data_IF_086903815035
#
_entry.id   IF_086903815035
#
_cell.length_a   1.000
_cell.length_b   1.000
_cell.length_c   1.000
_cell.angle_alpha   90.00
_cell.angle_beta   90.00
_cell.angle_gamma   90.00
#
_symmetry.space_group_name_H-M   'P 1'
#
loop_
_entity.id
_entity.type
_entity.pdbx_description
1 polymer ?
#
# COMPACT_ATOMS: atom_id res chain seq x y z
N UNK A 1 -7.35 -10.56 -14.69
CA UNK A 1 -5.27 -9.62 -14.27
C UNK A 1 -5.69 -8.14 -14.29
N UNK A 2 -5.48 -7.93 -13.23
CA UNK A 2 -4.84 -6.93 -13.23
C UNK A 2 -4.16 -6.53 -13.34
N UNK A 3 -4.27 -5.11 -14.40
CA UNK A 3 -3.55 -4.67 -15.58
C UNK A 3 -2.19 -3.84 -14.56
N UNK A 4 -1.22 -4.63 -14.90
CA UNK A 4 0.20 -3.91 -13.97
C UNK A 4 0.32 -2.72 -14.47
N UNK A 5 -0.38 -1.81 -14.95
CA UNK A 5 -0.46 -0.57 -15.13
C UNK A 5 -1.34 -0.23 -14.17
N UNK A 6 -2.30 -0.79 -13.59
CA UNK A 6 -3.02 0.53 -12.66
C UNK A 6 -2.49 0.41 -10.93
N UNK A 7 -1.78 -0.77 -10.60
CA UNK A 7 -0.77 -1.17 -9.42
C UNK A 7 0.36 -0.14 -9.48
N UNK A 8 1.04 -0.22 -10.59
CA UNK A 8 2.06 0.85 -11.20
C UNK A 8 2.01 2.25 -10.83
N UNK A 9 0.21 2.58 -11.14
CA UNK A 9 0.14 4.20 -11.12
C UNK A 9 -0.40 4.48 -9.54
N UNK A 10 -0.65 3.66 -8.77
CA UNK A 10 -0.94 3.63 -7.05
C UNK A 10 0.26 3.47 -6.18
N UNK A 11 1.41 2.76 -6.73
CA UNK A 11 3.05 2.71 -6.44
C UNK A 11 3.48 4.31 -7.05
N UNK A 12 3.09 4.19 -7.87
CA UNK A 12 3.85 6.06 -8.12
C UNK A 12 3.23 7.21 -7.36
N UNK A 13 1.63 6.85 -7.45
CA UNK A 13 1.61 8.47 -6.71
C UNK A 13 2.29 8.45 -4.73
N UNK A 14 2.69 7.48 -4.43
CA UNK A 14 3.45 7.11 -3.10
C UNK A 14 4.67 7.19 -3.28
N UNK A 15 5.12 6.75 -4.11
CA UNK A 15 6.89 7.18 -4.87
C UNK A 15 6.88 8.29 -5.01
N UNK A 16 6.15 9.44 -5.68
CA UNK A 16 6.08 11.14 -5.97
C UNK A 16 5.87 11.34 -4.94
N UNK A 17 5.11 10.93 -3.69
CA UNK A 17 5.27 11.99 -1.79
C UNK A 17 6.46 11.64 -1.72
N UNK A 18 7.14 10.39 -1.68
CA UNK A 18 8.19 10.17 -1.08
C UNK A 18 9.23 10.73 -1.82
N UNK A 19 9.47 10.90 -2.74
CA UNK A 19 10.36 11.52 -4.23
C UNK A 19 10.56 13.12 -3.99
N UNK A 20 9.05 13.85 -3.67
CA UNK A 20 9.34 15.50 -2.96
C UNK A 20 9.87 15.44 -1.73
N UNK A 21 9.46 14.76 -0.65
CA UNK A 21 9.93 14.26 0.66
C UNK A 21 11.33 14.63 0.70
N UNK A 22 12.10 14.04 0.01
CA UNK A 22 13.38 13.67 -0.32
C UNK A 22 14.17 14.64 -1.40
N UNK A 23 13.08 15.13 -2.42
CA UNK A 23 14.14 16.44 -3.33
C UNK A 23 14.48 15.61 -4.29
N UNK A 24 14.22 14.12 -5.05
CA UNK A 24 15.26 12.97 -5.73
C UNK A 24 13.83 12.92 -7.10
N UNK A 25 14.59 12.95 -8.22
CA UNK A 25 13.90 12.12 -8.96
C UNK A 25 14.13 10.71 -8.86
N UNK A 26 12.49 9.52 -9.31
CA UNK A 26 12.15 8.50 -8.94
C UNK A 26 12.10 7.73 -10.34
N UNK A 27 12.86 6.75 -10.56
CA UNK A 27 12.97 6.03 -12.04
C UNK A 27 11.79 4.78 -12.08
N UNK A 28 10.80 4.55 -12.50
CA UNK A 28 9.86 3.64 -12.21
C UNK A 28 10.07 2.40 -13.11
N UNK A 29 11.31 2.39 -14.20
CA UNK A 29 11.79 1.60 -14.73
C UNK A 29 12.18 0.35 -13.88
N UNK A 30 12.41 0.67 -12.57
CA UNK A 30 13.83 -0.12 -11.71
C UNK A 30 12.94 -1.56 -11.97
N UNK A 31 13.49 -2.61 -11.50
CA UNK A 31 13.65 -3.79 -11.78
C UNK A 31 12.68 -4.06 -10.40
N UNK A 32 13.45 -3.55 -9.14
CA UNK A 32 12.81 -3.60 -8.05
C UNK A 32 10.97 -2.98 -7.78
N UNK A 33 10.28 -1.91 -8.28
CA UNK A 33 9.33 -1.57 -8.76
C UNK A 33 8.46 -2.59 -9.57
N UNK A 34 8.96 -2.85 -10.81
CA UNK A 34 8.26 -3.97 -11.14
C UNK A 34 8.14 -5.32 -10.58
N UNK A 35 8.71 -5.81 -9.64
CA UNK A 35 8.63 -7.23 -8.55
C UNK A 35 7.51 -6.42 -7.82
N UNK A 36 7.58 -5.28 -7.12
CA UNK A 36 6.72 -5.16 -6.18
C UNK A 36 5.02 -4.84 -6.81
N UNK A 37 5.04 -4.27 -8.35
CA UNK A 37 3.67 -4.48 -8.94
C UNK A 37 3.00 -5.72 -9.41
N UNK A 38 4.10 -6.81 -9.64
CA UNK A 38 4.09 -7.66 -9.87
C UNK A 38 3.57 -8.93 -8.60
N UNK A 39 4.25 -8.71 -7.42
CA UNK A 39 3.49 -9.11 -6.14
C UNK A 39 1.98 -8.68 -5.83
N UNK A 40 1.48 -7.63 -6.04
CA UNK A 40 0.69 -7.36 -5.53
C UNK A 40 -0.74 -7.46 -6.77
N UNK A 41 -0.36 -8.01 -7.80
CA UNK A 41 -1.43 -8.57 -8.82
C UNK A 41 -1.56 -9.73 -8.79
N UNK A 42 -0.20 -10.51 -8.74
CA UNK A 42 -0.89 -11.94 -8.04
C UNK A 42 -1.56 -12.13 -6.73
N UNK A 43 -1.75 -11.67 -5.84
CA UNK A 43 -2.56 -11.04 -4.78
C UNK A 43 -3.90 -11.51 -5.02
N UNK A 44 -4.77 -10.19 -6.24
CA UNK A 44 -5.51 -10.18 -6.66
C UNK A 44 -6.64 -10.95 -7.50
N UNK A 45 -5.53 -11.61 -8.43
CA UNK A 45 -6.17 -12.97 -9.50
C UNK A 45 -6.36 -13.91 -8.78
N UNK A 46 -6.17 -13.99 -7.60
CA UNK A 46 -7.00 -15.40 -6.46
C UNK A 46 -7.92 -15.51 -6.27
N UNK A 47 -8.32 -14.36 -6.12
CA UNK A 47 -9.90 -13.96 -4.95
C UNK A 47 -10.84 -13.38 -6.23
N UNK A 48 -11.04 -13.21 -7.42
CA UNK A 48 -11.81 -12.13 -8.65
C UNK A 48 -11.65 -12.97 -9.74
N UNK A 49 -12.92 -13.19 -10.42
CA UNK A 49 -12.68 -13.69 -11.99
C UNK A 49 -12.08 -12.40 -12.92
N UNK A 50 -11.50 -12.80 -14.05
CA UNK A 50 -10.58 -12.24 -14.83
C UNK A 50 -11.00 -10.91 -15.41
N UNK A 51 -12.49 -10.56 -15.80
CA UNK A 51 -12.88 -9.83 -16.12
C UNK A 51 -13.59 -8.77 -14.75
N UNK A 52 -14.02 -9.32 -14.10
CA UNK A 52 -14.10 -8.32 -12.90
C UNK A 52 -12.63 -7.39 -12.44
N UNK A 53 -12.07 -8.37 -12.05
CA UNK A 53 -10.47 -8.07 -11.54
C UNK A 53 -9.79 -6.85 -12.54
N UNK A 54 -10.34 -6.72 -14.24
CA UNK A 54 -9.84 -5.84 -14.83
C UNK A 54 -10.68 -4.47 -14.89
N UNK A 55 -12.05 -4.92 -14.64
CA UNK A 55 -12.89 -3.77 -14.17
C UNK A 55 -12.61 -2.84 -12.83
N UNK A 56 -12.29 -3.43 -12.02
CA UNK A 56 -11.92 -3.25 -10.35
C UNK A 56 -10.32 -2.35 -10.71
N UNK A 57 -9.52 -2.92 -11.57
CA UNK A 57 -8.71 -2.26 -11.93
C UNK A 57 -8.39 -0.87 -12.35
N UNK A 58 -9.49 -0.74 -13.47
CA UNK A 58 -10.15 0.49 -14.57
C UNK A 58 -10.44 1.65 -13.30
N UNK A 59 -11.36 1.08 -12.51
CA UNK A 59 -11.91 2.18 -11.53
C UNK A 59 -11.02 2.48 -10.63
N UNK A 60 -10.40 1.63 -10.18
CA UNK A 60 -9.15 2.19 -9.15
C UNK A 60 -8.21 2.80 -9.58
N UNK A 61 -7.87 2.44 -10.90
CA UNK A 61 -6.87 3.84 -12.14
C UNK A 61 -7.74 4.76 -11.87
N UNK A 62 -8.39 5.08 -12.16
CA UNK A 62 -9.57 6.10 -12.86
C UNK A 62 -9.34 7.22 -11.27
N UNK A 63 -9.91 6.73 -10.39
CA UNK A 63 -10.46 7.28 -8.79
C UNK A 63 -8.87 7.81 -8.42
N UNK A 64 -7.68 7.12 -8.50
CA UNK A 64 -6.22 7.12 -8.33
C UNK A 64 -6.31 8.48 -9.60
N UNK A 65 -6.08 9.03 -10.21
CA UNK A 65 -5.34 9.19 -11.24
C UNK A 65 -6.32 10.97 -11.42
N UNK A 66 -7.67 10.62 -10.95
CA UNK A 66 -8.77 11.56 -10.38
C UNK A 66 -8.33 12.64 -9.33
N UNK A 67 -7.13 12.12 -8.08
CA UNK A 67 -7.23 12.24 -6.73
C UNK A 67 -8.67 11.89 -5.86
N UNK A 68 -9.33 10.91 -6.15
CA UNK A 68 -10.65 11.16 -5.45
C UNK A 68 -10.23 10.06 -3.92
N UNK A 69 -10.57 10.87 -3.29
CA UNK A 69 -11.00 9.92 -1.77
C UNK A 69 -11.69 8.82 -1.62
N UNK A 70 -10.74 8.06 -0.43
CA UNK A 70 -11.24 6.59 -0.37
C UNK A 70 -12.43 6.00 -0.83
N UNK A 71 -13.91 7.18 -0.18
CA UNK A 71 -15.24 6.93 -0.25
C UNK A 71 -15.55 7.82 -1.83
N UNK A 72 -14.43 8.04 -2.65
CA UNK A 72 -15.15 8.33 -4.10
C UNK A 72 -14.97 6.68 -4.58
N UNK A 73 -13.51 6.32 -4.49
CA UNK A 73 -12.96 5.05 -4.94
C UNK A 73 -13.59 4.27 -4.66
N UNK A 74 -14.61 4.04 -3.32
CA UNK A 74 -14.90 2.73 -3.11
C UNK A 74 -16.29 3.07 -3.75
N UNK A 75 -16.62 4.14 -4.07
CA UNK A 75 -18.25 3.85 -5.13
C UNK A 75 -18.37 3.52 -6.46
N UNK A 76 -16.98 3.90 -7.07
CA UNK A 76 -16.61 3.20 -8.15
C UNK A 76 -16.58 1.61 -8.31
N UNK A 77 -16.19 0.93 -6.50
CA UNK A 77 -15.42 -0.28 -6.76
C UNK A 77 -17.10 -0.71 -6.38
N UNK A 78 -18.18 -0.24 -5.87
CA UNK A 78 -19.36 -0.42 -5.65
C UNK A 78 -19.83 -1.15 -7.48
N UNK A 79 -19.89 0.08 -8.43
CA UNK A 79 -20.21 0.03 -9.77
C UNK A 79 -19.87 -1.59 -9.86
N UNK A 80 -18.65 -1.83 -9.70
CA UNK A 80 -17.98 -3.25 -10.53
C UNK A 80 -18.73 -4.46 -10.02
N UNK A 81 -18.80 -4.44 -8.40
CA UNK A 81 -19.35 -5.65 -7.63
C UNK A 81 -20.91 -5.62 -7.74
N UNK A 82 -21.56 -4.96 -7.57
CA UNK A 82 -23.21 -4.46 -7.61
C UNK A 82 -23.47 -5.01 -5.94
N UNK A 83 -21.98 -4.25 -5.03
CA UNK A 83 -22.69 -4.77 -3.83
C UNK A 83 -23.21 -3.57 -2.92
N UNK A 84 -24.41 -4.17 -2.49
CA UNK A 84 -25.11 -3.43 -1.46
C UNK A 84 -24.40 -3.24 0.01
N UNK A 85 -23.27 -3.45 0.09
CA UNK A 85 -22.67 -3.17 1.24
C UNK A 85 -21.25 -1.92 1.29
N UNK A 86 -21.85 -1.33 1.34
CA UNK A 86 -20.38 -0.20 1.47
C UNK A 86 -19.22 -0.35 1.98
N UNK A 87 -19.61 -1.51 3.19
CA UNK A 87 -18.33 -1.23 3.59
C UNK A 87 -17.24 -2.10 3.18
N UNK A 88 -17.46 -2.94 2.20
CA UNK A 88 -16.83 -3.66 1.76
C UNK A 88 -15.75 -3.24 0.67
N UNK A 89 -16.19 -2.36 0.03
CA UNK A 89 -15.79 -1.29 -1.29
C UNK A 89 -15.06 -0.43 -0.28
N UNK A 90 -14.93 0.21 0.66
CA UNK A 90 -14.26 1.22 1.24
C UNK A 90 -12.92 0.66 1.61
N UNK A 91 -12.94 -0.82 2.72
CA UNK A 91 -12.29 -1.72 2.67
C UNK A 91 -11.32 -1.92 1.94
N UNK A 92 -11.93 -2.69 0.99
CA UNK A 92 -11.00 -2.58 -0.76
C UNK A 92 -10.08 -1.56 -0.88
N UNK A 93 -10.44 -0.40 -1.50
CA UNK A 93 -10.06 0.43 -2.09
C UNK A 93 -8.90 0.85 -0.57
N UNK A 94 -9.42 1.36 0.14
CA UNK A 94 -8.29 1.26 1.51
C UNK A 94 -7.45 -0.05 1.57
N UNK A 95 -7.29 -0.85 1.35
CA UNK A 95 -6.69 -1.58 1.70
C UNK A 95 -5.58 -1.68 0.71
N UNK A 96 -6.19 -1.30 -0.82
CA UNK A 96 -5.08 -1.53 -1.98
C UNK A 96 -4.21 -0.39 -2.01
N UNK A 97 -4.78 1.06 -1.90
CA UNK A 97 -4.65 2.38 -2.00
C UNK A 97 -3.45 2.28 -1.10
N UNK A 98 -3.61 2.08 0.34
CA UNK A 98 -2.74 2.39 1.30
C UNK A 98 -1.53 1.43 1.53
N UNK A 99 -1.55 0.25 1.29
CA UNK A 99 -0.35 -0.39 0.80
C UNK A 99 0.39 -0.17 -0.20
N UNK A 100 -0.19 -0.10 -1.21
CA UNK A 100 0.78 0.52 -2.93
C UNK A 100 0.95 1.63 -2.15
N UNK A 101 0.81 2.59 -2.03
CA UNK A 101 1.64 4.20 -1.07
C UNK A 101 2.75 3.69 -0.54
N UNK A 102 2.57 2.52 0.24
CA UNK A 102 3.55 2.33 1.44
C UNK A 102 4.87 1.69 0.62
N UNK A 103 4.29 0.46 -0.52
CA UNK A 103 4.99 0.15 -1.39
C UNK A 103 5.91 0.91 -2.14
N UNK A 104 5.50 1.74 -2.59
CA UNK A 104 5.87 3.20 -3.25
C UNK A 104 7.13 3.74 -2.87
N UNK A 105 6.55 4.00 -1.81
CA UNK A 105 7.74 4.97 -0.67
C UNK A 105 8.64 4.27 -0.53
N UNK A 106 8.57 2.81 0.14
CA UNK A 106 9.73 2.25 0.60
C UNK A 106 10.85 2.20 -0.39
N UNK A 107 9.87 1.90 -1.57
CA UNK A 107 10.89 1.72 -2.72
C UNK A 107 11.72 3.00 -3.16
N UNK A 108 11.47 3.97 -3.22
CA UNK A 108 12.25 5.65 -3.70
C UNK A 108 12.91 5.87 -1.91
N UNK A 109 12.58 5.23 -0.77
CA UNK A 109 13.24 5.77 0.29
C UNK A 109 14.73 4.48 -0.23
N UNK A 110 14.39 3.25 -0.37
CA UNK A 110 15.83 2.16 -0.56
C UNK A 110 16.48 2.76 -1.64
N UNK A 111 16.14 3.46 -2.73
CA UNK A 111 16.93 3.62 -3.86
C UNK A 111 17.40 5.22 -3.68
N UNK A 112 16.80 5.58 -3.02
CA UNK A 112 17.56 6.99 -2.39
C UNK A 112 18.93 6.95 -0.99
N UNK A 113 18.79 5.85 -0.77
CA UNK A 113 20.14 5.10 -0.02
C UNK A 113 19.47 5.77 1.43
N UNK A 114 18.31 6.26 1.94
CA UNK A 114 17.84 5.83 3.67
C UNK A 114 18.29 4.10 3.95
N UNK A 115 18.88 5.04 5.25
CA UNK A 115 19.31 3.53 5.81
C UNK A 115 18.05 3.13 7.07
N UNK A 116 16.90 3.70 7.43
CA UNK A 116 16.15 3.48 8.86
C UNK A 116 14.79 3.91 7.66
N UNK A 117 13.33 3.75 8.36
CA UNK A 117 11.98 3.39 8.02
C UNK A 117 11.11 3.56 9.43
N UNK A 118 10.41 4.15 9.88
CA UNK A 118 10.07 4.47 11.19
C UNK A 118 8.21 4.17 10.50
N UNK A 119 7.49 2.77 11.44
CA UNK A 119 6.14 3.05 11.16
C UNK A 119 5.66 3.96 12.02
N UNK A 120 4.09 4.54 11.11
CA UNK A 120 3.82 5.44 11.39
C UNK A 120 2.54 5.04 11.97
N UNK A 121 1.53 4.78 12.60
CA UNK A 121 -0.08 4.97 12.61
C UNK A 121 -1.22 5.91 12.40
N UNK A 122 -2.22 5.71 12.50
CA UNK A 122 -3.19 7.20 12.62
C UNK A 122 -3.52 7.66 13.71
N UNK A 123 -2.69 7.39 14.55
CA UNK A 123 -3.19 8.04 16.00
C UNK A 123 -4.03 7.75 16.93
N UNK A 124 -5.27 6.71 16.55
CA UNK A 124 -6.72 7.41 16.91
C UNK A 124 -7.19 5.60 17.44
N UNK A 125 -7.98 5.66 17.97
CA UNK A 125 -8.62 4.83 18.71
C UNK A 125 -8.89 3.27 17.87
N UNK A 126 -8.85 3.58 16.73
CA UNK A 126 -9.31 2.80 15.58
C UNK A 126 -8.22 1.71 15.02
N UNK A 127 -6.72 2.08 15.11
CA UNK A 127 -5.22 1.15 15.63
C UNK A 127 -5.35 0.04 16.33
N UNK A 128 -5.86 -0.68 15.31
CA UNK A 128 -5.46 -2.34 15.51
C UNK A 128 -4.59 -2.72 16.69
N UNK A 129 -4.78 -3.25 18.27
CA UNK A 129 -3.68 -3.62 18.88
C UNK A 129 -2.23 -4.61 18.00
N UNK A 130 -2.75 -4.70 17.06
CA UNK A 130 -1.04 -5.39 16.45
C UNK A 130 -0.19 -4.20 15.79
N UNK A 131 -1.13 -2.80 15.23
CA UNK A 131 -0.15 -2.39 15.15
C UNK A 131 0.05 -1.23 16.22
N UNK A 132 -0.34 -1.12 17.33
CA UNK A 132 0.16 -0.22 17.84
C UNK A 132 1.60 -0.12 18.20
N UNK A 133 2.88 0.33 17.40
CA UNK A 133 4.27 0.39 16.84
C UNK A 133 4.44 1.56 16.55
N UNK A 134 3.97 2.59 16.64
CA UNK A 134 3.97 3.94 16.50
C UNK A 134 5.79 4.56 17.00
N UNK A 135 6.25 4.69 15.84
CA UNK A 135 7.67 5.06 16.32
C UNK A 135 8.54 3.73 16.10
N UNK A 136 8.12 2.50 16.02
CA UNK A 136 8.98 1.38 15.67
C UNK A 136 9.96 1.81 14.25
N UNK A 137 11.69 1.86 14.93
CA UNK A 137 12.61 2.04 13.61
C UNK A 137 13.19 1.22 13.32
N UNK A 138 13.15 -0.08 12.20
CA UNK A 138 14.23 -0.32 11.74
C UNK A 138 14.88 -0.31 10.35
N UNK A 139 15.63 -0.53 10.44
CA UNK A 139 16.73 -0.86 8.99
C UNK A 139 15.74 -0.72 7.50
N UNK A 140 15.95 0.06 6.15
CA UNK A 140 15.46 -0.19 5.40
C UNK A 140 15.17 -1.57 4.87
N UNK A 141 15.72 -2.34 4.97
CA UNK A 141 15.56 -3.88 4.31
C UNK A 141 15.07 -4.64 5.54
N UNK A 142 15.01 -4.18 6.88
CA UNK A 142 13.96 -4.97 7.85
C UNK A 142 13.04 -4.99 8.39
N UNK A 143 11.89 -5.94 8.29
CA UNK A 143 10.61 -5.85 8.78
C UNK A 143 10.50 -5.19 10.05
N UNK A 144 9.29 -4.48 10.13
CA UNK A 144 9.01 -4.28 11.32
C UNK A 144 7.97 -5.49 11.77
N UNK A 145 8.13 -5.61 13.29
CA UNK A 145 7.16 -6.69 14.27
C UNK A 145 6.19 -5.94 14.80
N UNK A 146 4.73 -6.62 14.44
CA UNK A 146 3.93 -6.57 14.99
C UNK A 146 3.89 -6.80 16.72
N UNK A 147 2.58 -6.44 17.28
CA UNK A 147 2.57 -6.62 18.86
C UNK A 147 1.99 -7.70 18.93
N UNK A 148 1.58 -9.02 17.74
CA UNK A 148 1.73 -10.43 18.05
C UNK A 148 2.63 -10.90 16.68
N UNK A 149 3.82 -10.16 16.65
CA UNK A 149 5.10 -11.37 16.54
C UNK A 149 4.94 -11.61 14.81
N UNK A 150 4.03 -11.09 14.42
CA UNK A 150 4.07 -10.67 12.74
C UNK A 150 4.97 -10.10 12.02
N UNK A 151 5.71 -10.18 11.14
CA UNK A 151 6.42 -9.19 10.56
C UNK A 151 6.12 -8.68 8.96
N UNK A 152 6.56 -7.47 8.65
CA UNK A 152 5.76 -6.47 7.54
C UNK A 152 7.03 -5.43 7.22
N UNK A 153 7.19 -5.42 5.84
CA UNK A 153 8.61 -4.69 5.05
C UNK A 153 7.47 -3.36 5.12
N UNK A 154 6.31 -3.35 4.93
CA UNK A 154 5.75 -1.73 5.17
C UNK A 154 4.26 -2.00 5.59
N UNK A 155 3.39 -1.28 6.02
CA UNK A 155 1.72 -1.03 5.77
C UNK A 155 0.96 -1.57 4.89
N UNK A 156 0.49 -2.94 5.00
CA UNK A 156 -0.26 -3.27 3.87
C UNK A 156 0.49 -4.27 3.37
N UNK A 157 1.63 -4.74 3.36
CA UNK A 157 2.55 -5.46 2.94
C UNK A 157 2.18 -7.13 2.62
N UNK A 158 2.12 -7.42 1.37
CA UNK A 158 1.53 -8.51 1.28
C UNK A 158 2.29 -9.63 0.78
N UNK A 159 3.75 -9.50 0.57
CA UNK A 159 4.50 -10.35 -0.10
C UNK A 159 5.12 -11.52 1.31
N UNK A 160 5.31 -10.84 2.49
CA UNK A 160 5.63 -11.28 4.09
C UNK A 160 4.07 -12.38 4.17
N UNK A 161 4.44 -13.37 5.69
CA UNK A 161 3.61 -14.00 6.09
C UNK A 161 2.69 -13.68 6.69
N UNK A 162 2.53 -12.12 6.72
CA UNK A 162 1.41 -12.13 7.68
C UNK A 162 -0.04 -11.67 7.25
N UNK A 163 -0.79 -12.35 8.26
CA UNK A 163 -2.63 -12.70 8.33
C UNK A 163 -2.95 -11.59 8.11
N UNK A 164 -4.29 -12.05 6.94
CA UNK A 164 -5.23 -10.91 6.63
C UNK A 164 -5.73 -9.97 7.60
N UNK A 165 -5.79 -10.35 8.92
CA UNK A 165 -6.23 -9.19 9.98
C UNK A 165 -5.30 -7.89 10.40
N UNK A 166 -3.91 -8.40 9.42
CA UNK A 166 -2.86 -7.40 9.86
C UNK A 166 -3.00 -6.54 8.65
N UNK A 167 -3.42 -6.94 7.51
CA UNK A 167 -3.03 -6.19 6.23
C UNK A 167 -4.36 -5.10 5.77
N UNK A 168 -5.47 -6.33 6.25
CA UNK A 168 -6.86 -5.64 5.70
C UNK A 168 -7.10 -4.25 6.39
N UNK A 169 -7.67 -3.21 5.52
CA UNK A 169 -8.30 -2.16 6.18
C UNK A 169 -7.01 -0.78 7.09
N UNK A 170 -6.02 -1.21 6.77
CA UNK A 170 -4.42 -0.95 7.42
C UNK A 170 -5.14 0.79 6.93
N UNK A 171 -4.38 1.41 8.12
CA UNK A 171 -4.64 3.21 7.92
C UNK A 171 -2.96 3.57 8.21
N UNK A 172 -2.13 2.82 8.53
CA UNK A 172 -0.77 3.08 9.10
C UNK A 172 0.37 3.57 7.34
N UNK A 173 1.35 4.11 7.80
CA UNK A 173 1.74 5.28 6.51
C UNK A 173 3.43 4.30 7.33
N UNK A 174 4.68 4.42 6.56
CA UNK A 174 6.02 4.65 6.67
C UNK A 174 6.71 6.22 6.86
N UNK A 175 8.14 6.32 7.24
CA UNK A 175 8.46 7.50 6.64
C UNK A 175 9.75 7.11 6.78
N UNK A 176 11.07 7.62 5.86
CA UNK A 176 12.08 7.88 6.31
C UNK A 176 12.98 8.53 7.49
N UNK A 177 14.15 7.80 7.69
CA UNK A 177 14.46 8.14 9.03
C UNK A 177 16.09 8.23 8.43
N UNK A 178 16.56 9.39 8.63
CA UNK A 178 18.19 9.59 8.19
C UNK A 178 19.42 9.03 9.21
N UNK A 179 18.70 8.49 10.81
CA UNK A 179 19.64 8.64 11.84
C UNK A 179 18.72 8.11 12.72
N UNK A 180 19.09 6.81 13.28
CA UNK A 180 18.10 5.90 14.58
C UNK A 180 19.02 6.39 16.15
N UNK A 181 17.83 6.96 16.11
CA UNK A 181 17.92 7.79 17.52
C UNK A 181 18.14 6.87 19.08
#
# INVERSE_FOLDING_TARGET
>A
IISKNHIREALLSGAGLASSELGIDFNLIEPNVLRAVDARVGFFAVKVNEATAELLADELKEGLTNGETIDQIAKRIDKVFDYSEKFRSIRTARTEVIGANNAGQLQVYAEAGIEFKQWITARDEKVRLSHQIDGQTVGITEDFTTNLGNHLQYPGDRTGSAPPDDLINCRCSLIAVRTKE
#
